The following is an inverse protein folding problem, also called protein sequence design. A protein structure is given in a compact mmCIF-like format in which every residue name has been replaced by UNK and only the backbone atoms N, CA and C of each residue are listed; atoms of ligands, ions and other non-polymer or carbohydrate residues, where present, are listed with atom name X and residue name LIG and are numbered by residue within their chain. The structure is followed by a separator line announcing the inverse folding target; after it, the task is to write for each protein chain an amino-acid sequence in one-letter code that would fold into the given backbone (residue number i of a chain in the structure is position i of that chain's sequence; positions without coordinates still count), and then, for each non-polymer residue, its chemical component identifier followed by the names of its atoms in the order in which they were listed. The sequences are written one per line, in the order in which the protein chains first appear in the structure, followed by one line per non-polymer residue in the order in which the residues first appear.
data_IF_672023599200
#
_entry.id   IF_672023599200
#
_cell.length_a   1.000
_cell.length_b   1.000
_cell.length_c   1.000
_cell.angle_alpha   90.00
_cell.angle_beta   90.00
_cell.angle_gamma   90.00
#
_symmetry.space_group_name_H-M   'P 1'
#
loop_
_entity.id
_entity.type
_entity.pdbx_description
1 polymer ?
#
# COMPACT_ATOMS: atom_id res chain seq x y z
N UNK A 1 10.23 4.94 -11.32
CA UNK A 1 8.80 6.12 -11.82
C UNK A 1 7.90 6.21 -10.34
N UNK A 2 7.78 7.34 -10.00
CA UNK A 2 7.28 8.12 -8.89
C UNK A 2 5.72 7.95 -8.99
N UNK A 3 4.98 7.15 -9.22
CA UNK A 3 3.60 7.50 -9.47
C UNK A 3 3.20 8.68 -8.02
N UNK A 4 2.13 9.57 -9.02
CA UNK A 4 1.48 10.50 -7.87
C UNK A 4 0.20 10.55 -7.78
N UNK A 5 -0.77 10.58 -6.43
CA UNK A 5 -1.90 10.63 -6.34
C UNK A 5 -2.36 11.04 -7.49
N UNK A 6 -2.05 11.96 -8.59
CA UNK A 6 -2.81 12.23 -10.14
C UNK A 6 -3.02 11.38 -10.70
N UNK A 7 -1.44 10.78 -10.99
CA UNK A 7 -1.25 9.53 -11.71
C UNK A 7 -1.96 8.41 -11.52
N UNK A 8 -2.56 8.36 -10.09
CA UNK A 8 -3.54 6.84 -9.92
C UNK A 8 -4.88 8.01 -9.36
N UNK A 9 -5.36 8.81 -9.86
CA UNK A 9 -6.51 9.31 -10.01
C UNK A 9 -7.24 8.82 -11.51
N UNK A 10 -6.76 8.17 -12.49
CA UNK A 10 -7.44 8.03 -13.97
C UNK A 10 -8.74 7.16 -13.84
N UNK A 11 -9.05 6.80 -12.52
CA UNK A 11 -9.93 5.67 -12.67
C UNK A 11 -10.64 6.52 -11.75
N UNK A 12 -11.24 7.82 -11.81
CA UNK A 12 -11.81 7.78 -10.25
C UNK A 12 -13.42 8.75 -10.80
N UNK A 13 -13.02 9.06 -12.63
CA UNK A 13 -14.16 9.43 -13.41
C UNK A 13 -15.30 7.76 -13.99
N UNK A 14 -14.23 6.80 -13.55
CA UNK A 14 -15.83 5.44 -13.85
C UNK A 14 -16.57 5.23 -12.26
N UNK A 15 -15.36 4.98 -11.47
CA UNK A 15 -16.73 5.34 -9.71
C UNK A 15 -17.27 6.15 -9.44
N UNK A 16 -16.83 7.43 -9.58
CA UNK A 16 -17.46 8.73 -9.40
C UNK A 16 -19.15 8.46 -10.24
N UNK A 17 -19.21 8.23 -11.51
CA UNK A 17 -20.44 8.11 -12.25
C UNK A 17 -21.46 6.95 -12.05
N UNK A 18 -20.65 6.22 -11.50
CA UNK A 18 -21.27 5.04 -10.80
C UNK A 18 -22.12 5.20 -9.17
N UNK A 19 -21.86 6.69 -8.99
CA UNK A 19 -21.98 6.91 -7.37
C UNK A 19 -20.90 6.36 -6.61
N UNK A 20 -19.97 5.91 -6.73
CA UNK A 20 -19.18 5.69 -5.90
C UNK A 20 -17.90 7.03 -5.28
N UNK A 21 -17.69 6.98 -4.42
CA UNK A 21 -16.42 7.72 -3.94
C UNK A 21 -15.46 7.23 -3.93
N UNK A 22 -14.53 8.12 -5.19
CA UNK A 22 -13.15 7.59 -4.96
C UNK A 22 -11.64 8.64 -3.94
N UNK A 23 -10.86 7.71 -3.39
CA UNK A 23 -10.27 8.32 -2.66
C UNK A 23 -8.37 7.52 -2.93
N UNK A 24 -7.64 8.47 -3.79
CA UNK A 24 -5.98 7.98 -3.87
C UNK A 24 -5.10 8.97 -3.15
N UNK A 25 -4.65 8.31 -2.28
CA UNK A 25 -3.70 8.90 -0.87
C UNK A 25 -2.38 8.35 -1.98
N UNK A 26 -1.67 9.80 -1.31
CA UNK A 26 0.11 9.05 -1.59
C UNK A 26 0.18 8.70 -0.64
N UNK A 27 1.33 7.22 -0.24
CA UNK A 27 1.77 7.04 0.53
C UNK A 27 3.67 6.82 0.40
N UNK A 28 3.98 8.12 -0.03
CA UNK A 28 5.54 8.14 0.09
C UNK A 28 6.43 7.20 -0.69
N UNK A 29 7.60 7.41 -0.87
CA UNK A 29 8.32 6.29 -1.71
C UNK A 29 9.63 5.96 -0.83
N UNK A 30 9.71 4.70 -1.50
CA UNK A 30 10.96 4.15 -0.64
C UNK A 30 12.28 4.55 -0.15
N UNK A 31 12.26 5.86 -0.70
CA UNK A 31 13.64 6.62 -0.70
C UNK A 31 13.91 7.48 0.30
N UNK A 32 12.50 7.30 1.04
CA UNK A 32 12.69 8.33 2.27
C UNK A 32 11.55 7.55 3.20
N UNK A 33 10.98 6.61 2.64
CA UNK A 33 10.12 6.02 3.90
C UNK A 33 10.68 4.51 3.68
N UNK A 34 10.52 3.86 5.11
CA UNK A 34 11.09 2.22 4.85
C UNK A 34 9.10 1.40 4.65
N UNK A 35 9.33 0.40 3.89
CA UNK A 35 7.96 -0.29 3.55
C UNK A 35 7.01 0.34 4.95
N UNK A 36 7.08 -0.53 6.54
CA UNK A 36 6.58 -0.28 7.49
C UNK A 36 5.69 1.41 7.39
N UNK A 37 6.40 2.02 7.33
CA UNK A 37 5.68 3.57 7.05
C UNK A 37 5.11 3.75 5.88
N UNK A 38 5.20 2.70 4.86
CA UNK A 38 4.64 3.10 3.68
C UNK A 38 3.16 2.46 4.14
N UNK A 39 3.40 1.21 5.10
CA UNK A 39 1.95 0.33 4.96
C UNK A 39 0.83 1.27 5.78
N UNK A 40 1.86 2.33 7.04
CA UNK A 40 1.05 2.57 8.16
C UNK A 40 0.23 4.09 7.32
N UNK A 41 1.25 4.74 6.12
CA UNK A 41 0.52 5.89 5.56
C UNK A 41 -1.24 5.68 4.78
N UNK A 42 -1.03 3.99 4.24
CA UNK A 42 -2.00 3.52 3.53
C UNK A 42 -3.31 3.32 5.01
N UNK A 43 -2.79 2.86 6.06
CA UNK A 43 -4.08 2.32 7.15
C UNK A 43 -4.60 3.90 7.72
N UNK A 44 -3.72 5.04 7.85
CA UNK A 44 -3.85 6.17 8.40
C UNK A 44 -4.84 6.80 7.38
N UNK A 45 -4.65 6.45 5.64
CA UNK A 45 -5.62 7.20 5.23
C UNK A 45 -6.97 6.21 5.06
N UNK A 46 -7.00 4.99 5.12
CA UNK A 46 -8.54 4.24 5.48
C UNK A 46 -8.70 4.59 6.46
N UNK A 47 -8.44 4.87 7.35
CA UNK A 47 -8.89 5.55 8.84
C UNK A 47 -10.03 6.94 8.54
N UNK A 48 -9.11 7.80 7.75
CA UNK A 48 -9.40 9.14 7.31
C UNK A 48 -10.48 9.09 6.57
N UNK A 49 -10.53 7.82 5.61
CA UNK A 49 -11.72 7.93 4.56
C UNK A 49 -13.02 7.40 5.04
N UNK A 50 -12.80 6.03 5.62
CA UNK A 50 -13.79 5.58 6.68
C UNK A 50 -14.51 6.64 7.66
N UNK A 51 -13.66 8.05 8.50
CA UNK A 51 -14.07 8.89 9.37
C UNK A 51 -14.66 10.11 8.23
N UNK A 52 -14.36 10.34 6.95
CA UNK A 52 -14.87 11.47 6.06
C UNK A 52 -16.23 10.72 5.13
N UNK A 53 -16.41 9.54 4.89
CA UNK A 53 -16.81 9.09 4.28
C UNK A 53 -18.33 10.18 3.77
N UNK A 54 -18.78 9.39 4.82
CA UNK A 54 -20.26 10.41 5.05
C UNK A 54 -20.27 12.14 4.29
N UNK A 55 -19.14 12.64 4.65
CA UNK A 55 -19.13 14.10 4.24
C UNK A 55 -18.52 14.20 2.60
N UNK A 56 -18.28 13.15 2.05
CA UNK A 56 -18.20 12.84 0.61
C UNK A 56 -19.88 12.23 -0.08
N UNK A 57 -20.42 12.20 0.71
CA UNK A 57 -21.90 10.84 0.33
C UNK A 57 -21.43 9.71 -0.06
N UNK A 58 -20.35 9.09 0.36
CA UNK A 58 -19.30 7.39 0.72
C UNK A 58 -20.13 6.95 1.60
N UNK A 59 -20.35 5.67 1.80
CA UNK A 59 -20.78 4.79 3.00
C UNK A 59 -19.67 4.38 3.73
N UNK A 60 -19.63 4.22 4.87
CA UNK A 60 -17.95 3.66 6.23
C UNK A 60 -18.22 2.98 5.84
N UNK A 61 -19.29 2.28 5.80
CA UNK A 61 -19.72 0.59 5.89
C UNK A 61 -19.57 -0.10 4.72
N UNK A 62 -19.25 0.48 3.31
CA UNK A 62 -18.87 0.15 2.13
C UNK A 62 -17.77 0.26 1.59
N UNK A 63 -16.69 0.40 2.15
CA UNK A 63 -14.93 0.75 2.02
C UNK A 63 -14.09 -0.32 0.94
N UNK A 64 -13.56 -0.70 0.09
CA UNK A 64 -12.95 -1.09 -0.57
C UNK A 64 -11.35 -0.60 -0.51
N UNK A 65 -10.59 -1.24 -0.95
CA UNK A 65 -9.30 -0.87 -1.32
C UNK A 65 -8.62 -1.80 -2.51
N UNK A 66 -8.00 -0.71 -3.41
CA UNK A 66 -7.44 -1.71 -4.64
C UNK A 66 -6.05 -1.01 -4.85
N UNK A 67 -5.29 -1.66 -5.14
CA UNK A 67 -3.89 -1.25 -5.86
C UNK A 67 -3.17 -2.14 -6.57
N UNK A 68 -1.91 -1.60 -7.32
CA UNK A 68 -1.52 -1.75 -8.86
C UNK A 68 -0.19 -2.06 -8.15
N UNK A 69 0.78 -3.27 -8.80
CA UNK A 69 2.21 -3.30 -8.52
C UNK A 69 2.48 -3.21 -7.14
N UNK A 70 3.86 -1.96 -6.65
CA UNK A 70 4.17 -1.72 -5.12
C UNK A 70 2.82 -1.44 -4.41
N UNK A 71 1.12 -0.25 -5.03
CA UNK A 71 0.50 -0.29 -4.29
C UNK A 71 -0.44 -1.69 -4.69
N UNK A 72 0.10 -2.59 -5.14
CA UNK A 72 -0.85 -3.79 -4.66
C UNK A 72 -0.30 -4.49 -3.29
N UNK A 73 0.84 -5.00 -3.06
CA UNK A 73 1.86 -5.14 -1.92
C UNK A 73 0.98 -4.14 -0.59
N UNK A 74 1.17 -3.24 -0.84
CA UNK A 74 1.08 -2.40 0.55
C UNK A 74 -0.54 -2.28 0.90
N UNK A 75 -1.98 -2.13 -0.64
CA UNK A 75 -3.19 -2.54 -0.58
C UNK A 75 -3.43 -4.03 0.28
N UNK A 76 -2.92 -5.28 0.23
CA UNK A 76 -2.74 -6.75 0.67
C UNK A 76 -2.07 -6.45 2.45
N UNK A 77 -1.39 -5.90 2.68
CA UNK A 77 -0.88 -5.21 4.03
C UNK A 77 -2.25 -4.69 4.62
N UNK A 78 -2.77 -3.65 3.97
CA UNK A 78 -3.44 -2.90 4.55
C UNK A 78 -4.89 -3.93 4.80
N UNK A 79 -5.54 -4.99 3.90
CA UNK A 79 -6.43 -5.97 4.20
C UNK A 79 -6.18 -6.76 4.75
N UNK A 80 -4.88 -7.46 5.73
CA UNK A 80 -4.90 -8.43 6.60
C UNK A 80 -4.52 -7.55 7.87
N UNK A 81 -4.68 -6.15 8.06
CA UNK A 81 -4.54 -5.29 9.17
C UNK A 81 -5.48 -5.92 10.34
N UNK A 82 -5.47 -6.12 11.74
CA UNK A 82 -6.11 -5.81 12.57
C UNK A 82 -6.59 -4.49 12.63
N UNK A 83 -7.93 -4.55 12.17
CA UNK A 83 -8.74 -2.61 12.24
C UNK A 83 -9.28 -2.72 13.38
N UNK A 84 -9.40 -3.99 14.49
CA UNK A 84 -9.97 -3.43 15.83
C UNK A 84 -8.95 -3.12 16.75
N UNK A 85 -7.79 -3.06 17.11
CA UNK A 85 -6.81 -2.53 17.68
C UNK A 85 -6.54 -0.92 16.92
N UNK A 86 -7.37 -0.28 15.78
CA UNK A 86 -7.16 0.85 15.36
C UNK A 86 -8.82 1.82 15.63
N UNK A 87 -9.65 0.93 16.58
CA UNK A 87 -10.69 1.26 16.85
C UNK A 87 -11.74 1.06 15.28
N UNK A 88 -11.49 0.14 14.72
CA UNK A 88 -12.60 0.57 13.60
C UNK A 88 -13.39 -1.03 13.54
N UNK A 89 -14.24 -1.51 12.82
CA UNK A 89 -14.92 -2.56 12.86
C UNK A 89 -14.00 -4.27 12.37
N UNK A 90 -13.46 -4.96 12.81
CA UNK A 90 -12.87 -6.14 12.03
C UNK A 90 -13.02 -6.50 10.75
N UNK A 91 -14.85 -6.05 10.07
CA UNK A 91 -14.71 -6.07 8.74
C UNK A 91 -15.16 -4.64 8.00
N UNK A 92 -13.97 -3.77 8.39
CA UNK A 92 -13.82 -2.36 8.43
C UNK A 92 -13.61 -2.33 6.82
N UNK A 93 -13.00 -3.16 5.85
CA UNK A 93 -12.46 -2.97 4.22
C UNK A 93 -13.28 -4.03 3.79
N UNK A 94 -14.84 -4.04 3.22
CA UNK A 94 -15.64 -4.96 2.44
C UNK A 94 -14.73 -6.13 1.41
N UNK A 95 -13.54 -5.18 1.01
CA UNK A 95 -12.73 -6.47 0.26
C UNK A 95 -11.52 -5.37 -0.85
N UNK A 96 -10.93 -6.22 -1.54
CA UNK A 96 -10.29 -5.28 -2.31
C UNK A 96 -9.28 -6.01 -3.32
N UNK A 97 -8.79 -5.12 -4.20
CA UNK A 97 -8.67 -5.46 -6.01
C UNK A 97 -7.00 -5.07 -5.77
N UNK A 98 -6.00 -6.35 -5.83
CA UNK A 98 -4.50 -6.91 -5.80
C UNK A 98 -3.93 -6.54 -7.01
N UNK A 99 -3.73 -6.09 -8.18
CA UNK A 99 -3.39 -5.99 -9.41
C UNK A 99 -1.72 -5.85 -9.53
N UNK A 100 -1.08 -6.89 -9.91
CA UNK A 100 -0.01 -7.53 -10.47
C UNK A 100 1.12 -6.54 -9.09
N UNK A 101 0.86 -7.28 -8.06
CA UNK A 101 1.63 -7.49 -7.04
C UNK A 101 2.36 -8.57 -6.43
N UNK A 102 3.35 -7.96 -5.69
CA UNK A 102 4.74 -9.08 -5.09
C UNK A 102 4.18 -8.90 -3.46
N UNK A 103 4.22 -10.15 -2.90
CA UNK A 103 3.10 -10.73 -2.07
C UNK A 103 4.74 -11.43 -1.10
N UNK A 104 5.77 -11.89 -1.85
CA UNK A 104 6.73 -12.77 -0.74
C UNK A 104 7.87 -11.98 -1.58
N UNK A 105 8.03 -10.85 -0.51
CA UNK A 105 9.83 -9.91 -0.77
C UNK A 105 10.92 -11.14 -0.09
N UNK A 106 11.03 -12.02 -0.32
CA UNK A 106 12.19 -12.90 -0.04
C UNK A 106 13.07 -12.89 -1.52
N UNK A 107 12.48 -13.04 -2.78
CA UNK A 107 12.97 -12.79 -3.61
C UNK A 107 13.37 -11.29 -4.17
N UNK A 108 12.83 -10.63 -3.86
CA UNK A 108 13.26 -9.02 -4.24
C UNK A 108 14.74 -8.55 -3.13
N UNK A 109 14.52 -9.00 -1.72
CA UNK A 109 15.54 -9.02 -1.01
C UNK A 109 17.24 -9.70 -1.59
N UNK A 110 16.85 -11.03 -2.16
CA UNK A 110 18.05 -11.59 -2.92
C UNK A 110 18.45 -10.35 -4.28
N UNK A 111 17.58 -9.56 -4.92
CA UNK A 111 17.70 -9.06 -5.55
C UNK A 111 18.79 -7.55 -5.29
N UNK A 112 18.94 -6.65 -6.39
CA UNK A 112 20.00 -5.44 -6.06
C UNK A 112 18.67 -4.69 -5.54
N UNK A 113 17.35 -4.87 -5.51
CA UNK A 113 16.67 -3.84 -4.97
C UNK A 113 16.23 -4.02 -3.45
N UNK A 114 17.26 -5.03 -2.93
CA UNK A 114 17.44 -5.22 -1.39
C UNK A 114 17.88 -3.93 -1.07
N UNK A 115 19.08 -3.31 -1.97
CA UNK A 115 19.89 -2.49 -1.23
C UNK A 115 19.54 -0.61 -0.74
N UNK A 116 17.71 -0.45 -1.42
CA UNK A 116 16.91 0.95 -1.76
C UNK A 116 16.20 0.38 -0.75
N UNK A 117 15.85 -0.48 -0.06
CA UNK A 117 14.31 -1.42 0.69
C UNK A 117 14.82 -1.67 1.88
N UNK A 118 15.89 -1.83 2.19
CA UNK A 118 16.71 -1.81 3.47
C UNK A 118 15.94 -3.23 4.46
N UNK A 119 15.37 -4.27 3.84
CA UNK A 119 15.11 -5.37 3.67
C UNK A 119 15.93 -5.99 4.85
N UNK A 120 15.76 -5.91 6.28
CA UNK A 120 16.71 -7.07 6.92
C UNK A 120 15.74 -8.40 6.96
N UNK A 121 16.06 -9.23 7.76
CA UNK A 121 16.00 -10.53 7.92
C UNK A 121 14.91 -10.19 8.96
N UNK A 122 15.18 -9.85 10.03
CA UNK A 122 14.03 -9.39 11.51
C UNK A 122 12.79 -8.46 10.99
N UNK A 123 13.06 -7.98 10.07
CA UNK A 123 12.33 -6.85 9.07
C UNK A 123 10.59 -7.60 8.68
N UNK A 124 10.74 -8.91 8.26
CA UNK A 124 10.13 -8.96 7.31
C UNK A 124 8.31 -9.74 8.41
N UNK A 125 8.44 -9.74 9.31
CA UNK A 125 7.15 -10.07 10.19
C UNK A 125 5.89 -9.08 10.05
N UNK A 126 6.26 -7.72 9.71
CA UNK A 126 4.91 -7.26 9.34
C UNK A 126 4.56 -6.39 7.94
N UNK A 127 5.05 -6.84 7.47
CA UNK A 127 5.45 -6.57 5.28
C UNK A 127 5.42 -7.40 4.57
N UNK A 128 4.87 -8.78 4.86
CA UNK A 128 4.75 -9.83 4.09
C UNK A 128 3.33 -10.31 4.51
N UNK A 129 2.64 -10.62 3.60
CA UNK A 129 1.23 -10.97 3.90
C UNK A 129 1.14 -12.54 3.77
N UNK A 130 1.17 -13.27 4.70
CA UNK A 130 1.23 -14.78 4.64
C UNK A 130 2.10 -15.45 3.76
N UNK A 131 3.09 -15.38 4.10
CA UNK A 131 4.26 -15.72 3.33
C UNK A 131 4.60 -17.58 3.87
N UNK A 132 3.88 -18.22 2.91
CA UNK A 132 4.62 -19.64 3.69
C UNK A 132 5.71 -19.95 3.98
N UNK A 133 6.40 -20.87 5.12
CA UNK A 133 7.90 -20.45 5.54
C UNK A 133 8.63 -21.27 4.29
N UNK A 134 9.52 -20.81 3.42
CA UNK A 134 10.33 -21.47 2.68
C UNK A 134 11.57 -22.06 2.69
N UNK A 135 12.30 -23.12 2.56
CA UNK A 135 13.37 -23.76 2.97
C UNK A 135 14.85 -22.92 2.32
N UNK A 136 15.59 -23.47 3.35
CA UNK A 136 16.92 -22.36 3.20
C UNK A 136 17.75 -22.10 2.12
N UNK A 137 17.70 -22.12 1.15
CA UNK A 137 18.42 -22.24 -0.12
C UNK A 137 17.79 -22.02 -1.18
N UNK A 138 17.70 -20.59 -1.67
CA UNK A 138 17.90 -19.95 -3.21
C UNK A 138 19.33 -19.09 -3.62
N UNK A 139 19.38 -18.94 -4.79
CA UNK A 139 20.87 -18.55 -5.53
C UNK A 139 20.90 -16.89 -5.46
N UNK A 140 22.03 -16.30 -5.20
CA UNK A 140 22.71 -15.22 -4.65
C UNK A 140 22.79 -14.10 -6.20
N UNK A 141 21.20 -12.83 -6.00
CA UNK A 141 21.07 -11.97 -7.59
C UNK A 141 21.91 -11.11 -6.97
N UNK A 142 23.24 -10.63 -6.21
CA UNK A 142 23.99 -9.52 -6.51
C UNK A 142 24.62 -9.33 -7.42
N UNK A 143 23.95 -7.89 -8.23
CA UNK A 143 24.15 -6.83 -9.14
C UNK A 143 23.51 -5.94 -9.63
N UNK A 144 23.45 -4.74 -10.10
CA UNK A 144 22.91 -3.69 -10.61
C UNK A 144 22.08 -2.49 -9.42
N UNK A 145 23.06 -1.72 -9.20
CA UNK A 145 22.48 -0.36 -8.31
C UNK A 145 22.44 0.52 -9.65
N UNK A 146 22.10 1.50 -9.09
CA UNK A 146 21.93 3.32 -9.41
C UNK A 146 20.83 4.12 -8.54
N UNK A 147 21.31 5.18 -8.67
CA UNK A 147 20.98 6.11 -6.83
C UNK A 147 19.94 7.51 -7.30
N UNK A 148 19.20 7.55 -5.99
CA UNK A 148 18.90 9.18 -5.78
C UNK A 148 17.56 9.77 -5.72
N UNK A 149 17.06 10.29 -4.84
CA UNK A 149 16.45 11.95 -4.64
C UNK A 149 15.47 11.44 -3.59
N UNK A 150 15.79 12.69 -2.54
CA UNK A 150 14.47 13.12 -1.37
C UNK A 150 13.53 14.00 -2.11
N UNK A 151 12.70 14.71 -1.15
CA UNK A 151 11.28 14.63 0.13
C UNK A 151 10.63 15.24 -0.24
N UNK A 152 9.91 15.22 1.01
CA UNK A 152 8.59 16.03 1.33
C UNK A 152 7.18 15.83 1.60
N UNK A 153 6.61 15.72 2.65
CA UNK A 153 5.20 16.06 3.24
C UNK A 153 3.85 15.67 1.85
N UNK A 154 3.10 15.11 2.25
CA UNK A 154 1.72 15.20 1.57
C UNK A 154 -0.03 14.94 1.97
N UNK A 155 -0.12 16.09 1.03
CA UNK A 155 -1.67 16.20 1.35
C UNK A 155 -2.71 15.10 0.47
N UNK A 156 -3.93 15.13 1.31
CA UNK A 156 -4.49 14.17 0.65
C UNK A 156 -6.04 15.14 -0.72
N UNK A 157 -6.11 13.95 -1.49
CA UNK A 157 -6.72 14.81 -2.67
C UNK A 157 -8.29 14.25 -2.85
N UNK A 158 -9.41 14.30 -2.37
CA UNK A 158 -10.99 14.09 -2.97
C UNK A 158 -11.44 14.14 -4.27
N UNK A 159 -11.55 13.48 -4.81
CA UNK A 159 -12.44 14.28 -6.45
C UNK A 159 -13.69 13.42 -6.14
N UNK A 160 -14.83 14.23 -6.31
CA UNK A 160 -16.20 14.37 -6.78
C UNK A 160 -16.41 14.14 -7.82
#
# INVERSE_FOLDING_TARGET
TRNTREDASYPAPTFVSRGVAYAAPDFGSVKTLTLRQMVENCRRAVEWTMKNAASFGGDPNRVYVAGHSSGAHLAACVLITDWTERSLPADALKGGLLMSGMYDLYPVMLSSRSSYLHLTEGGRGGIQPDAPSRPDHLPDCRRVSRPGQSGVQAPVRCVR
#
